data_IF_934884655426
#
_entry.id   IF_934884655426
#
_cell.length_a   1.000
_cell.length_b   1.000
_cell.length_c   1.000
_cell.angle_alpha   90.00
_cell.angle_beta   90.00
_cell.angle_gamma   90.00
#
_symmetry.space_group_name_H-M   'P 1'
#
loop_
_entity.id
_entity.type
_entity.pdbx_description
1 polymer ?
#
# COMPACT_ATOMS: atom_id res chain seq x y z
N UNK A 1 -8.50 3.46 -8.75
CA UNK A 1 -9.73 2.81 -8.28
C UNK A 1 -10.95 3.42 -8.91
N UNK A 2 -10.83 5.07 -8.44
CA UNK A 2 -12.05 5.69 -9.58
C UNK A 2 -11.46 6.88 -9.61
N UNK A 3 -12.22 8.32 -9.71
CA UNK A 3 -11.18 9.11 -10.25
C UNK A 3 -10.96 9.85 -8.87
N UNK A 4 -12.17 10.00 -7.76
CA UNK A 4 -11.72 10.56 -6.98
C UNK A 4 -10.61 9.89 -6.00
N UNK A 5 -10.22 8.99 -5.73
CA UNK A 5 -9.05 8.43 -5.59
C UNK A 5 -7.78 8.85 -6.10
N UNK A 6 -7.95 8.66 -7.95
CA UNK A 6 -6.96 9.23 -8.65
C UNK A 6 -6.40 10.31 -7.92
N UNK A 7 -7.40 11.60 -8.46
CA UNK A 7 -7.41 12.95 -8.10
C UNK A 7 -6.67 13.73 -7.21
N UNK A 8 -7.07 12.47 -5.92
CA UNK A 8 -6.35 12.40 -4.39
C UNK A 8 -4.83 12.74 -4.02
N UNK A 9 -4.83 11.21 -5.21
CA UNK A 9 -3.08 10.79 -4.76
C UNK A 9 -2.32 11.52 -5.82
N UNK A 10 -2.75 11.75 -6.82
CA UNK A 10 -2.22 12.82 -8.13
C UNK A 10 -1.61 14.01 -7.22
N UNK A 11 -2.67 14.88 -6.67
CA UNK A 11 -2.68 16.63 -6.16
C UNK A 11 -1.47 15.94 -5.19
N UNK A 12 -2.19 15.05 -3.90
CA UNK A 12 -1.23 14.98 -3.00
C UNK A 12 0.43 14.85 -3.08
N UNK A 13 0.46 13.79 -4.27
CA UNK A 13 2.39 13.43 -4.89
C UNK A 13 2.42 15.10 -4.97
N UNK A 14 1.91 15.79 -6.08
CA UNK A 14 2.58 16.78 -7.40
C UNK A 14 2.67 17.54 -5.44
N UNK A 15 2.14 17.81 -4.08
CA UNK A 15 2.56 18.78 -3.30
C UNK A 15 3.34 18.29 -2.24
N UNK A 16 4.39 17.41 -2.65
CA UNK A 16 5.27 16.46 -1.81
C UNK A 16 4.83 16.05 -0.89
N UNK A 17 3.48 15.57 -0.13
CA UNK A 17 2.61 14.79 0.69
C UNK A 17 2.70 13.79 0.37
N UNK A 18 2.83 13.09 -0.56
CA UNK A 18 3.18 11.23 -0.57
C UNK A 18 4.31 11.27 -1.67
N UNK A 19 5.29 10.19 -0.95
CA UNK A 19 6.23 9.73 -1.76
C UNK A 19 6.45 7.82 -2.33
N UNK A 20 5.22 7.65 -2.01
CA UNK A 20 5.09 6.33 -2.78
C UNK A 20 3.20 6.05 -3.19
N UNK A 21 2.86 5.89 -4.13
CA UNK A 21 1.79 5.54 -4.58
C UNK A 21 1.11 4.18 -5.28
N UNK A 22 0.67 3.45 -4.48
CA UNK A 22 0.33 2.23 -4.64
C UNK A 22 -1.10 2.03 -5.36
N UNK A 23 -0.55 1.53 -6.84
CA UNK A 23 -2.03 1.22 -8.11
C UNK A 23 -2.08 -0.12 -8.66
N UNK A 24 -3.85 -0.27 -8.06
CA UNK A 24 -4.59 -1.10 -8.77
C UNK A 24 -4.42 -1.11 -10.19
N UNK A 25 -3.21 -2.33 -10.95
CA UNK A 25 -2.90 -1.82 -11.96
C UNK A 25 -4.29 -2.20 -13.28
N UNK A 26 -5.63 -3.08 -12.60
CA UNK A 26 -6.61 -3.43 -12.97
C UNK A 26 -7.92 -2.75 -13.05
N UNK A 27 -7.30 -1.60 -12.25
CA UNK A 27 -8.80 -0.69 -11.95
C UNK A 27 -9.28 -0.01 -13.06
N UNK A 28 -10.49 0.36 -13.12
CA UNK A 28 -11.00 0.70 -14.45
C UNK A 28 -10.09 2.43 -15.06
N UNK A 29 -9.47 2.98 -14.14
CA UNK A 29 -9.43 4.62 -14.23
C UNK A 29 -8.10 4.50 -13.91
N UNK A 30 -6.92 3.50 -13.73
CA UNK A 30 -5.74 3.48 -13.81
C UNK A 30 -4.90 4.03 -14.76
N UNK A 31 -5.18 2.96 -16.25
CA UNK A 31 -4.63 3.41 -17.32
C UNK A 31 -4.67 4.83 -18.01
N UNK A 32 -6.02 5.54 -18.01
CA UNK A 32 -5.84 6.72 -18.24
C UNK A 32 -5.48 8.08 -16.95
N UNK A 33 -4.90 7.80 -16.25
CA UNK A 33 -4.22 8.27 -15.22
C UNK A 33 -2.65 7.80 -15.00
N UNK A 34 -2.41 7.23 -15.49
CA UNK A 34 -1.10 6.56 -15.42
C UNK A 34 -0.13 7.44 -16.23
N UNK A 35 -0.21 8.29 -16.84
CA UNK A 35 1.19 9.34 -17.58
C UNK A 35 0.84 10.24 -16.58
N UNK A 36 -0.34 10.70 -15.88
CA UNK A 36 -0.48 12.42 -14.80
C UNK A 36 0.28 12.12 -13.41
N UNK A 37 0.38 10.23 -12.79
CA UNK A 37 1.31 9.84 -12.11
C UNK A 37 2.40 9.50 -11.73
N UNK A 38 3.06 9.33 -13.42
CA UNK A 38 4.30 9.17 -13.80
C UNK A 38 5.07 10.28 -13.83
N UNK A 39 4.24 11.17 -14.00
CA UNK A 39 4.88 13.11 -13.59
C UNK A 39 5.42 13.35 -12.30
N UNK A 40 5.33 12.64 -11.32
CA UNK A 40 5.18 13.09 -10.33
C UNK A 40 6.39 12.36 -9.71
N UNK A 41 6.88 12.73 -7.98
CA UNK A 41 7.89 12.77 -7.87
C UNK A 41 7.86 11.47 -7.00
N UNK A 42 7.13 10.04 -6.96
CA UNK A 42 6.81 9.45 -6.11
C UNK A 42 7.26 7.67 -6.22
N UNK A 43 7.39 7.05 -5.49
CA UNK A 43 7.63 5.94 -5.80
C UNK A 43 6.18 4.97 -6.52
N UNK A 44 6.41 4.29 -7.37
CA UNK A 44 5.29 4.01 -7.58
C UNK A 44 5.15 2.40 -8.15
N UNK A 45 4.51 2.27 -6.89
CA UNK A 45 3.41 0.49 -6.81
C UNK A 45 2.77 0.02 -7.29
N UNK A 46 3.02 -1.49 -7.74
CA UNK A 46 1.91 -2.27 -7.69
C UNK A 46 1.19 -2.70 -6.63
N UNK A 47 -0.05 -2.62 -6.29
CA UNK A 47 -0.94 -3.14 -5.57
C UNK A 47 -1.52 -4.14 -5.87
N UNK A 48 -0.92 -5.39 -5.34
CA UNK A 48 -1.80 -6.49 -5.83
C UNK A 48 -3.11 -7.01 -5.05
N UNK A 49 -4.42 -7.48 -6.14
CA UNK A 49 -5.15 -7.43 -5.49
C UNK A 49 -5.95 -8.94 -5.51
N UNK A 50 -6.52 -9.24 -4.73
CA UNK A 50 -6.95 -10.88 -4.79
C UNK A 50 -8.58 -11.23 -4.01
N UNK A 51 -8.93 -9.88 -3.62
CA UNK A 51 -9.81 -9.78 -2.86
C UNK A 51 -11.14 -9.00 -3.62
N UNK A 52 -10.92 -7.95 -4.04
CA UNK A 52 -11.67 -7.10 -4.66
C UNK A 52 -11.78 -6.74 -6.29
N UNK A 53 -13.19 -7.38 -6.23
CA UNK A 53 -13.64 -7.21 -7.76
C UNK A 53 -13.53 -5.46 -8.66
N UNK A 54 -12.90 -5.47 -9.64
CA UNK A 54 -12.89 -4.42 -10.38
C UNK A 54 -13.43 -3.88 -11.67
N UNK A 55 -13.98 -4.74 -11.51
CA UNK A 55 -15.41 -4.38 -13.10
C UNK A 55 -14.59 -4.63 -14.38
N UNK A 56 -13.76 -5.67 -14.48
CA UNK A 56 -12.76 -5.94 -15.71
C UNK A 56 -12.87 -7.32 -16.12
N UNK A 57 -14.18 -7.84 -15.92
CA UNK A 57 -14.00 -9.51 -16.36
C UNK A 57 -13.12 -10.50 -15.90
N UNK A 58 -11.87 -9.97 -15.24
CA UNK A 58 -11.08 -11.09 -14.69
C UNK A 58 -11.06 -11.53 -13.48
N UNK A 59 -12.56 -10.85 -13.01
CA UNK A 59 -12.37 -11.11 -11.08
C UNK A 59 -13.34 -11.75 -10.32
N UNK A 60 -14.35 -12.21 -11.50
CA UNK A 60 -15.68 -12.85 -10.92
C UNK A 60 -14.81 -13.97 -10.03
N UNK A 61 -13.83 -14.86 -10.18
CA UNK A 61 -13.46 -15.84 -9.08
C UNK A 61 -12.65 -15.52 -8.04
N UNK A 62 -12.78 -14.36 -7.81
CA UNK A 62 -11.56 -13.47 -6.71
C UNK A 62 -12.93 -13.93 -5.22
N UNK A 63 -12.07 -14.66 -4.76
CA UNK A 63 -12.69 -14.75 -2.73
C UNK A 63 -12.69 -13.50 -2.12
N UNK A 64 -13.98 -13.47 -1.09
CA UNK A 64 -13.39 -12.95 0.04
C UNK A 64 -12.26 -13.01 1.07
N UNK A 65 -11.62 -11.58 1.72
CA UNK A 65 -10.53 -12.09 2.40
C UNK A 65 -10.80 -13.21 3.04
N UNK A 66 -11.83 -13.17 4.42
CA UNK A 66 -11.49 -14.36 5.01
C UNK A 66 -11.37 -15.66 4.35
N UNK A 67 -12.23 -16.08 3.25
CA UNK A 67 -11.43 -17.18 2.61
C UNK A 67 -10.53 -17.14 2.13
N UNK A 68 -9.67 -16.32 1.35
CA UNK A 68 -8.01 -16.41 1.18
C UNK A 68 -7.58 -16.37 2.05
N UNK A 69 -7.69 -16.22 3.42
CA UNK A 69 -6.58 -16.16 4.35
C UNK A 69 -6.62 -17.32 4.54
N UNK A 70 -7.76 -17.90 4.69
CA UNK A 70 -8.05 -19.95 5.07
C UNK A 70 -7.43 -20.53 4.12
N UNK A 71 -7.65 -20.55 3.02
CA UNK A 71 -7.07 -21.44 1.83
C UNK A 71 -5.46 -21.02 1.84
N UNK A 72 -4.61 -19.75 1.57
CA UNK A 72 -3.59 -19.33 2.30
C UNK A 72 -2.47 -19.90 3.17
N UNK A 73 -3.18 -20.55 4.16
CA UNK A 73 -2.62 -20.97 5.61
C UNK A 73 -2.99 -22.31 5.28
N UNK A 74 -4.15 -23.04 4.94
CA UNK A 74 -4.50 -24.22 4.52
C UNK A 74 -3.19 -24.86 3.28
N UNK A 75 -2.73 -23.65 2.67
CA UNK A 75 -2.21 -23.84 1.73
C UNK A 75 -2.93 -24.87 0.21
N UNK A 76 -4.11 -24.53 0.12
CA UNK A 76 -5.23 -24.61 -0.39
C UNK A 76 -5.10 -23.38 -1.63
N UNK A 77 -4.41 -22.60 -1.60
CA UNK A 77 -4.28 -21.71 -2.77
C UNK A 77 -3.71 -22.51 -4.14
N UNK A 78 -4.22 -22.47 -5.14
CA UNK A 78 -3.90 -22.84 -6.78
C UNK A 78 -2.98 -21.82 -7.14
N UNK A 79 -1.45 -22.49 -7.21
CA UNK A 79 0.07 -21.72 -7.41
C UNK A 79 -0.58 -21.08 -8.95
N UNK A 80 -1.32 -21.91 -9.56
CA UNK A 80 -1.28 -21.44 -10.78
C UNK A 80 -2.41 -20.48 -11.01
N UNK A 81 -3.08 -20.66 -10.49
CA UNK A 81 -4.09 -19.26 -10.44
C UNK A 81 -3.60 -17.76 -9.77
N UNK A 82 -2.83 -17.99 -8.61
CA UNK A 82 -1.72 -16.98 -8.02
C UNK A 82 -0.70 -16.26 -9.16
N UNK A 83 -0.09 -17.03 -9.79
CA UNK A 83 0.81 -17.00 -11.03
C UNK A 83 0.04 -15.78 -12.08
N UNK A 84 -1.30 -16.65 -12.74
CA UNK A 84 -2.33 -16.29 -13.26
C UNK A 84 -2.50 -14.49 -13.25
N UNK A 85 -2.93 -14.61 -12.06
CA UNK A 85 -3.59 -13.40 -11.56
C UNK A 85 -2.27 -12.16 -11.27
N UNK A 86 -1.06 -12.40 -10.98
CA UNK A 86 0.00 -11.40 -10.35
C UNK A 86 0.51 -11.22 -12.10
N UNK A 87 0.38 -11.98 -12.87
CA UNK A 87 1.10 -11.97 -13.99
C UNK A 87 0.02 -10.94 -15.05
N UNK A 88 -1.36 -11.08 -14.87
CA UNK A 88 -2.14 -10.23 -15.67
C UNK A 88 -2.13 -8.37 -15.11
N UNK A 89 -1.98 -8.59 -13.75
CA UNK A 89 -1.57 -7.42 -12.62
C UNK A 89 -0.28 -6.41 -13.33
N UNK A 90 0.97 -7.01 -13.06
CA UNK A 90 1.95 -7.00 -13.62
C UNK A 90 2.09 -6.17 -14.76
N UNK A 91 1.54 -7.28 -15.64
CA UNK A 91 1.40 -6.79 -17.26
C UNK A 91 0.35 -5.70 -17.37
N UNK A 92 -0.16 -5.53 -16.64
CA UNK A 92 -1.12 -4.38 -16.74
C UNK A 92 -0.38 -2.82 -16.23
N UNK A 93 0.36 -2.92 -15.41
CA UNK A 93 1.24 -1.67 -14.72
C UNK A 93 2.24 -1.37 -15.89
N UNK A 94 2.65 -2.82 -16.37
CA UNK A 94 4.05 -2.70 -17.03
C UNK A 94 3.54 -1.97 -18.28
N UNK A 95 2.60 -2.01 -19.00
CA UNK A 95 2.22 -1.44 -20.28
C UNK A 95 1.53 0.12 -19.79
N UNK A 96 0.74 0.31 -18.68
CA UNK A 96 0.81 1.50 -18.43
C UNK A 96 1.83 2.95 -18.37
N UNK A 97 2.87 1.96 -17.83
CA UNK A 97 4.13 2.70 -17.45
C UNK A 97 5.36 2.97 -18.07
N UNK A 98 5.55 1.30 -18.78
CA UNK A 98 6.71 1.52 -19.69
C UNK A 98 8.01 0.88 -18.89
N UNK A 99 7.70 0.90 -17.95
CA UNK A 99 8.65 -0.26 -16.80
C UNK A 99 8.23 -0.50 -15.94
N UNK A 100 9.13 -1.51 -15.21
CA UNK A 100 8.60 -1.88 -13.47
C UNK A 100 8.42 -1.40 -12.55
N UNK A 101 7.53 -1.50 -11.36
CA UNK A 101 7.33 -0.69 -10.33
C UNK A 101 8.08 -0.55 -9.46
N UNK A 102 8.09 0.37 -9.04
CA UNK A 102 9.18 0.85 -7.83
C UNK A 102 8.76 0.00 -6.43
N UNK A 103 7.73 -0.55 -6.47
CA UNK A 103 7.49 -1.44 -5.47
C UNK A 103 6.30 -2.12 -5.38
N UNK A 104 6.46 -2.73 -4.90
CA UNK A 104 4.86 -4.23 -4.74
C UNK A 104 4.38 -4.22 -3.01
N UNK A 105 3.45 -4.09 -2.96
CA UNK A 105 2.02 -4.46 -2.27
C UNK A 105 0.79 -5.08 -2.03
N UNK A 106 -0.02 -5.22 -1.21
CA UNK A 106 -0.72 -5.98 -1.56
C UNK A 106 -2.53 -5.07 -0.99
N UNK A 107 -2.98 -5.29 -1.94
CA UNK A 107 -4.65 -4.94 -1.06
C UNK A 107 -5.40 -5.63 -0.07
N UNK A 108 -5.18 -5.32 0.77
CA UNK A 108 -5.54 -5.56 2.66
C UNK A 108 -4.46 -6.65 2.65
N UNK A 109 -3.60 -6.11 2.58
CA UNK A 109 -2.12 -6.47 3.06
C UNK A 109 -1.82 -7.98 2.54
N UNK A 110 -2.01 -8.75 1.30
CA UNK A 110 -2.26 -10.38 0.93
C UNK A 110 -1.30 -10.78 0.38
N UNK A 111 -0.63 -9.45 0.22
CA UNK A 111 0.80 -10.07 -0.26
C UNK A 111 1.80 -10.36 0.59
N UNK A 112 1.48 -10.51 1.70
CA UNK A 112 2.72 -11.29 2.66
C UNK A 112 2.14 -12.77 3.25
N UNK A 113 1.05 -13.06 2.83
CA UNK A 113 0.05 -14.08 2.94
C UNK A 113 0.85 -15.86 2.42
N UNK A 114 0.54 -16.89 3.10
CA UNK A 114 1.44 -17.97 2.26
C UNK A 114 1.31 -18.55 1.09
N UNK A 115 2.04 -19.10 0.12
CA UNK A 115 1.37 -19.15 -1.44
C UNK A 115 1.57 -17.94 -1.64
N UNK A 116 0.71 -17.19 -1.42
CA UNK A 116 0.50 -15.46 -2.60
C UNK A 116 2.23 -15.26 -2.40
N UNK A 117 2.99 -14.92 -1.33
CA UNK A 117 4.11 -14.37 -1.21
C UNK A 117 5.29 -14.90 -1.62
N UNK A 118 5.45 -16.66 -1.78
CA UNK A 118 5.83 -17.74 -2.65
C UNK A 118 6.05 -16.87 -3.99
N UNK A 119 4.83 -17.23 -4.56
CA UNK A 119 4.79 -16.78 -6.02
C UNK A 119 5.19 -15.56 -6.56
N UNK A 120 4.69 -14.63 -5.58
CA UNK A 120 5.50 -13.07 -5.97
C UNK A 120 6.71 -13.06 -5.82
N UNK A 121 7.40 -13.83 -5.13
CA UNK A 121 8.70 -13.59 -4.95
C UNK A 121 9.30 -14.26 -6.16
N UNK A 122 9.01 -15.37 -6.38
CA UNK A 122 9.21 -16.08 -7.73
C UNK A 122 9.37 -15.32 -8.87
N UNK A 123 8.06 -14.66 -9.38
CA UNK A 123 7.82 -13.75 -10.43
C UNK A 123 8.24 -12.91 -10.32
N UNK A 124 9.27 -11.92 -9.30
CA UNK A 124 9.63 -11.01 -8.81
C UNK A 124 10.86 -11.31 -9.78
N UNK A 125 11.34 -11.89 -9.29
CA UNK A 125 13.13 -13.10 -9.31
C UNK A 125 12.83 -13.34 -10.83
N UNK A 126 12.00 -13.72 -11.47
CA UNK A 126 12.23 -14.29 -12.83
C UNK A 126 12.10 -13.05 -13.84
N UNK A 127 10.96 -11.94 -13.68
CA UNK A 127 10.58 -10.66 -14.25
C UNK A 127 11.98 -9.96 -14.00
N UNK A 128 12.23 -9.64 -13.00
CA UNK A 128 13.12 -8.04 -13.06
C UNK A 128 14.89 -8.73 -12.69
N UNK A 129 15.17 -10.20 -12.44
CA UNK A 129 16.67 -10.54 -11.96
C UNK A 129 16.89 -9.66 -10.91
N UNK A 130 17.91 -8.91 -11.06
CA UNK A 130 18.79 -7.81 -9.88
C UNK A 130 18.13 -6.37 -9.96
N UNK A 131 17.18 -6.11 -10.37
CA UNK A 131 16.32 -4.53 -10.62
C UNK A 131 14.98 -4.82 -9.74
N UNK A 132 14.65 -5.74 -8.87
CA UNK A 132 13.68 -5.65 -8.35
C UNK A 132 13.42 -4.81 -7.61
N UNK A 133 11.67 -4.77 -7.56
CA UNK A 133 11.09 -3.68 -6.96
C UNK A 133 11.23 -3.61 -4.72
N UNK A 134 11.18 -2.60 -4.55
CA UNK A 134 11.47 -3.06 -3.30
C UNK A 134 9.48 -3.43 -2.44
N UNK A 135 9.69 -4.69 -1.22
CA UNK A 135 8.80 -4.98 -0.79
C UNK A 135 7.98 -4.08 0.32
N UNK A 136 6.75 -3.88 0.28
CA UNK A 136 5.85 -3.45 1.43
C UNK A 136 5.73 -4.64 2.85
N UNK A 137 6.96 -4.14 4.02
CA UNK A 137 6.57 -4.37 4.95
C UNK A 137 5.85 -4.26 5.76
N UNK A 138 5.01 -4.99 6.78
CA UNK A 138 3.67 -4.99 6.99
C UNK A 138 3.77 -4.97 8.74
N UNK A 139 4.74 -5.30 9.51
CA UNK A 139 5.09 -5.05 10.51
C UNK A 139 4.90 -3.91 11.53
N UNK A 140 3.66 -3.88 12.34
CA UNK A 140 3.78 -2.60 12.88
C UNK A 140 5.07 -1.98 13.66
N UNK A 141 5.14 -0.37 13.43
CA UNK A 141 5.99 0.32 13.29
C UNK A 141 5.37 0.71 15.48
N UNK A 142 6.33 1.76 16.09
CA UNK A 142 6.10 1.86 17.57
C UNK A 142 4.60 2.44 17.63
N UNK A 143 3.88 2.14 18.60
CA UNK A 143 2.31 1.92 18.73
C UNK A 143 2.27 2.97 20.00
N UNK A 144 3.32 3.91 20.31
CA UNK A 144 3.25 5.02 21.46
C UNK A 144 2.09 6.04 21.33
N UNK A 145 0.92 5.99 22.07
CA UNK A 145 -0.41 7.35 22.14
C UNK A 145 -1.43 6.54 20.82
N UNK A 146 -0.98 5.26 20.12
CA UNK A 146 -1.98 4.42 19.55
C UNK A 146 -2.92 4.15 20.36
N UNK A 147 -4.54 4.27 19.84
CA UNK A 147 -5.37 3.42 20.81
C UNK A 147 -5.43 2.22 20.71
N UNK A 148 -5.84 1.31 21.59
CA UNK A 148 -5.21 -0.27 21.53
C UNK A 148 -6.51 -1.17 20.61
N UNK A 149 -7.50 -0.42 20.15
CA UNK A 149 -8.34 -1.17 18.64
C UNK A 149 -7.37 -0.88 17.62
N UNK A 150 -6.80 0.22 17.49
CA UNK A 150 -5.73 0.47 16.08
C UNK A 150 -4.56 -0.68 16.62
N UNK A 151 -3.82 -0.52 17.75
CA UNK A 151 -2.66 -1.15 18.08
C UNK A 151 -3.18 -2.79 17.50
N UNK A 152 -3.81 -2.99 18.29
CA UNK A 152 -4.58 -4.53 17.96
C UNK A 152 -4.36 -4.76 15.98
N UNK A 153 -5.20 -3.96 15.74
CA UNK A 153 -5.47 -4.06 14.22
C UNK A 153 -4.05 -3.88 13.61
N UNK A 154 -3.13 -3.63 13.75
CA UNK A 154 -1.41 -3.29 13.12
C UNK A 154 -1.01 -4.58 13.22
N UNK A 155 -1.50 -4.58 14.62
CA UNK A 155 -0.39 -6.41 15.60
C UNK A 155 -0.84 -7.72 14.19
N UNK A 156 -2.21 -8.04 14.47
CA UNK A 156 -2.83 -8.62 13.32
C UNK A 156 -2.54 -8.80 11.56
N UNK A 157 -2.25 -7.11 11.24
CA UNK A 157 -1.91 -7.27 9.96
C UNK A 157 -0.68 -7.91 9.80
N UNK A 158 0.25 -7.35 10.97
CA UNK A 158 1.95 -8.06 10.94
C UNK A 158 2.05 -9.83 11.17
N UNK A 159 0.91 -10.25 11.79
CA UNK A 159 1.00 -11.31 12.38
C UNK A 159 0.43 -12.67 11.04
N UNK A 160 0.12 -11.53 9.80
CA UNK A 160 -0.30 -12.36 8.85
C UNK A 160 0.75 -13.12 8.05
N UNK A 161 2.11 -12.47 8.18
CA UNK A 161 3.24 -13.04 7.42
C UNK A 161 4.54 -11.87 7.22
N UNK A 162 4.03 -10.66 8.08
CA UNK A 162 5.91 -9.78 7.94
C UNK A 162 6.75 -10.46 8.52
N UNK A 163 6.96 -10.97 9.35
CA UNK A 163 8.46 -12.23 9.66
C UNK A 163 8.97 -12.83 8.96
N UNK A 164 8.01 -13.67 8.27
CA UNK A 164 8.22 -14.30 7.13
C UNK A 164 8.53 -13.81 5.77
N UNK A 165 8.12 -12.78 5.27
CA UNK A 165 8.01 -11.65 4.65
C UNK A 165 9.40 -10.53 4.53
N UNK A 166 9.80 -10.44 5.45
CA UNK A 166 11.20 -9.79 5.96
C UNK A 166 12.39 -10.74 6.01
N UNK A 167 12.29 -11.89 6.73
CA UNK A 167 13.09 -13.11 6.65
C UNK A 167 13.51 -13.29 5.00
N UNK A 168 12.52 -13.60 4.25
CA UNK A 168 12.64 -13.81 2.61
C UNK A 168 13.47 -12.66 1.76
N UNK A 169 12.82 -11.37 2.16
CA UNK A 169 13.32 -10.03 1.60
C UNK A 169 14.88 -10.23 1.76
N UNK A 170 15.22 -10.24 2.75
CA UNK A 170 16.63 -10.16 3.49
C UNK A 170 17.30 -11.25 2.70
N UNK A 171 17.01 -12.48 2.50
CA UNK A 171 17.65 -13.77 1.98
C UNK A 171 17.83 -13.45 0.58
N UNK A 172 16.94 -12.81 -0.19
CA UNK A 172 17.05 -12.31 -1.14
C UNK A 172 17.81 -11.44 -1.69
N UNK A 173 17.87 -10.56 -1.18
CA UNK A 173 18.45 -8.96 -0.86
C UNK A 173 17.55 -7.99 -1.36
N UNK A 174 16.04 -8.55 -0.74
CA UNK A 174 15.43 -7.53 -1.48
C UNK A 174 15.19 -6.06 -0.52
N UNK A 175 15.03 -4.96 -1.27
CA UNK A 175 14.59 -3.78 -0.22
C UNK A 175 13.38 -3.67 0.34
N UNK A 176 13.30 -3.79 1.74
CA UNK A 176 12.15 -2.75 2.52
C UNK A 176 11.99 -1.84 2.96
N UNK A 177 10.75 -1.49 3.39
CA UNK A 177 10.47 0.12 4.49
C UNK A 177 10.70 -0.94 5.61
N UNK A 178 11.28 -0.02 7.02
CA UNK A 178 11.39 -0.76 7.99
C UNK A 178 10.09 -1.71 8.59
N UNK A 179 8.95 -0.79 9.00
CA UNK A 179 7.76 -1.09 9.60
C UNK A 179 6.75 -0.05 9.05
N UNK A 180 5.20 -0.04 9.03
CA UNK A 180 4.19 0.03 8.98
C UNK A 180 3.73 0.84 9.85
N UNK A 181 3.75 2.15 9.67
CA UNK A 181 2.14 2.97 10.50
C UNK A 181 1.09 3.07 9.40
N UNK A 182 0.33 3.68 10.17
CA UNK A 182 -0.77 4.37 9.56
C UNK A 182 -2.29 3.49 9.37
N UNK A 183 -2.10 2.26 10.39
CA UNK A 183 -2.86 1.36 10.76
C UNK A 183 -4.11 1.98 11.78
N UNK A 184 -5.02 2.16 11.17
CA UNK A 184 -6.23 2.10 11.83
C UNK A 184 -7.84 1.84 11.18
N UNK A 185 -9.04 2.26 12.07
CA UNK A 185 -10.34 1.69 11.70
C UNK A 185 -10.87 2.52 10.59
N UNK A 186 -10.46 3.86 10.16
CA UNK A 186 -11.38 4.23 8.63
C UNK A 186 -12.44 4.97 9.31
N UNK A 187 -12.46 5.27 10.62
CA UNK A 187 -13.39 6.17 11.20
C UNK A 187 -13.18 7.53 11.84
N UNK A 188 -14.14 8.51 12.15
CA UNK A 188 -13.87 9.46 13.09
C UNK A 188 -13.55 10.79 11.91
N UNK A 189 -13.42 11.08 11.07
CA UNK A 189 -13.38 11.98 10.65
C UNK A 189 -12.14 12.68 10.84
N UNK A 190 -11.79 14.22 10.07
CA UNK A 190 -10.91 15.02 10.04
C UNK A 190 -10.13 14.73 11.94
N UNK A 191 -10.78 15.12 12.35
CA UNK A 191 -10.03 15.18 13.82
C UNK A 191 -9.35 14.37 14.37
N UNK A 192 -10.16 12.88 14.06
CA UNK A 192 -9.45 11.70 14.56
C UNK A 192 -8.69 11.12 13.97
N UNK A 193 -8.20 11.51 12.71
CA UNK A 193 -6.69 11.23 11.64
C UNK A 193 -5.96 12.17 11.92
N UNK A 194 -6.58 13.21 12.18
CA UNK A 194 -5.01 14.15 12.68
C UNK A 194 -4.16 13.72 14.11
N UNK A 195 -5.55 13.33 14.53
CA UNK A 195 -4.69 13.37 16.23
C UNK A 195 -3.76 11.75 16.01
N UNK A 196 -4.14 11.21 15.18
CA UNK A 196 -3.22 9.70 14.98
C UNK A 196 -2.44 10.10 14.46
N UNK A 197 -2.49 10.45 12.90
CA UNK A 197 -1.31 11.09 12.14
C UNK A 197 -0.60 11.83 13.40
N UNK A 198 -0.42 12.82 14.22
CA UNK A 198 0.42 13.35 15.09
C UNK A 198 1.21 12.22 15.60
N UNK A 199 0.38 11.08 16.34
CA UNK A 199 1.45 10.29 17.22
C UNK A 199 2.17 9.22 16.27
N UNK A 200 1.33 8.90 14.61
CA UNK A 200 2.51 8.13 14.10
C UNK A 200 4.02 9.02 13.43
N UNK A 201 3.67 10.35 13.29
CA UNK A 201 4.64 11.12 13.02
C UNK A 201 6.01 10.99 14.50
N UNK A 202 5.36 11.28 15.67
CA UNK A 202 5.77 11.16 16.95
C UNK A 202 6.44 9.50 16.78
N UNK A 203 6.20 8.82 16.42
CA UNK A 203 7.13 6.76 16.51
C UNK A 203 7.43 6.95 15.33
N UNK A 204 7.33 7.80 14.59
CA UNK A 204 7.92 7.15 13.08
C UNK A 204 9.47 7.41 13.31
N UNK A 205 10.55 6.25 12.48
CA UNK A 205 11.62 6.22 12.05
C UNK A 205 12.27 6.14 10.76
N UNK A 206 13.58 6.18 10.92
CA UNK A 206 13.89 6.34 9.14
C UNK A 206 13.61 4.92 8.43
N UNK A 207 13.35 5.30 7.17
CA UNK A 207 12.53 4.25 6.45
C UNK A 207 11.14 3.69 7.00
N UNK A 208 10.07 4.14 8.08
CA UNK A 208 9.20 3.51 8.28
C UNK A 208 8.09 4.19 7.27
N UNK A 209 7.22 3.48 6.58
CA UNK A 209 6.22 3.37 5.47
C UNK A 209 4.86 4.11 6.38
N UNK A 210 4.43 4.94 5.65
CA UNK A 210 2.91 5.74 6.85
C UNK A 210 1.88 5.20 5.38
N UNK A 211 0.87 4.53 5.89
CA UNK A 211 -0.08 4.18 4.68
C UNK A 211 -1.57 5.04 5.34
N UNK A 212 -1.61 5.63 3.88
CA UNK A 212 -3.15 6.28 4.36
C UNK A 212 -4.00 5.83 3.07
N UNK A 213 -5.03 6.72 2.82
CA UNK A 213 -6.28 6.53 1.38
C UNK A 213 -7.12 7.19 1.27
N UNK A 214 -6.20 8.83 1.27
CA UNK A 214 -6.62 10.01 0.74
C UNK A 214 -7.53 9.80 -0.55
N UNK A 215 -8.78 11.02 -0.33
CA UNK A 215 -9.83 11.05 -1.64
C UNK A 215 -10.34 12.73 -2.02
N UNK A 216 -9.98 13.08 -3.04
CA UNK A 216 -10.50 14.45 -3.31
C UNK A 216 -11.44 15.01 -3.00
N UNK A 217 -12.59 14.17 -3.31
CA UNK A 217 -13.68 14.24 -3.06
C UNK A 217 -14.51 13.22 -2.15
N UNK A 218 -15.93 12.99 -1.89
CA UNK A 218 -16.50 11.97 -1.28
C UNK A 218 -17.72 11.56 -2.14
N UNK A 219 -17.88 11.82 -3.61
CA UNK A 219 -19.04 11.50 -4.57
C UNK A 219 -19.38 9.85 -3.73
N UNK A 220 -20.51 9.57 -3.19
CA UNK A 220 -21.60 8.49 -2.87
C UNK A 220 -21.80 8.51 -1.45
N UNK A 221 -20.91 8.92 -0.64
CA UNK A 221 -21.71 9.67 0.75
C UNK A 221 -22.02 8.18 1.74
N UNK A 222 -20.41 7.08 1.29
CA UNK A 222 -20.37 6.29 2.02
C UNK A 222 -19.80 6.93 3.41
N UNK A 223 -19.64 6.29 4.70
CA UNK A 223 -18.94 6.36 5.46
C UNK A 223 -17.10 6.21 5.15
N UNK A 224 -16.57 5.33 4.45
CA UNK A 224 -15.25 5.54 3.82
C UNK A 224 -15.59 6.07 2.95
N UNK A 225 -16.19 7.29 2.22
CA UNK A 225 -15.81 7.66 0.95
C UNK A 225 -15.65 9.49 2.28
N UNK A 226 -16.93 9.54 2.87
CA UNK A 226 -16.37 10.71 4.06
C UNK A 226 -14.89 10.54 4.33
N UNK A 227 -14.60 9.30 5.00
CA UNK A 227 -13.19 8.96 5.70
C UNK A 227 -12.04 9.60 5.07
N UNK A 228 -12.00 8.51 3.44
CA UNK A 228 -10.75 9.27 2.70
C UNK A 228 -10.73 10.88 1.79
N UNK A 229 -11.65 11.59 2.12
CA UNK A 229 -11.80 13.18 1.72
C UNK A 229 -11.26 13.33 3.46
N UNK A 230 -11.69 13.32 4.45
CA UNK A 230 -10.88 13.39 5.81
C UNK A 230 -9.90 13.56 5.87
N UNK A 231 -9.36 12.27 5.32
CA UNK A 231 -7.53 11.88 4.95
C UNK A 231 -7.11 13.24 4.30
N UNK A 232 -7.37 13.28 2.99
CA UNK A 232 -7.31 14.55 1.81
C UNK A 232 -6.74 15.57 2.81
N UNK A 233 -7.97 16.29 3.79
CA UNK A 233 -8.08 17.31 3.91
C UNK A 233 -6.92 17.68 4.88
N UNK A 234 -6.61 16.48 6.26
CA UNK A 234 -5.23 16.69 7.05
C UNK A 234 -4.00 16.65 5.97
N UNK A 235 -3.76 15.76 5.08
CA UNK A 235 -2.35 15.70 4.09
C UNK A 235 -2.27 17.16 3.41
N UNK A 236 -3.09 17.51 2.77
CA UNK A 236 -3.29 18.65 2.21
C UNK A 236 -3.07 19.87 2.86
N UNK A 237 -3.33 19.94 3.88
CA UNK A 237 -3.12 20.96 5.32
C UNK A 237 -1.55 21.72 4.67
N UNK A 238 -1.49 23.22 5.19
CA UNK A 238 0.23 23.48 5.11
C UNK A 238 0.80 23.20 6.13
N UNK A 239 -0.38 22.94 7.85
CA UNK A 239 0.15 22.69 8.86
C UNK A 239 1.09 21.21 8.91
N UNK A 240 0.47 20.43 8.23
CA UNK A 240 1.28 18.76 7.84
C UNK A 240 3.27 19.18 7.98
N UNK A 241 3.32 20.38 7.08
CA UNK A 241 5.20 20.57 7.51
C UNK A 241 5.25 20.92 8.61
N UNK A 242 4.28 21.56 9.51
CA UNK A 242 5.06 22.11 11.18
C UNK A 242 4.88 20.81 11.80
N UNK A 243 4.34 19.74 11.57
CA UNK A 243 4.00 18.55 12.10
C UNK A 243 5.24 17.87 11.96
N UNK A 244 5.90 17.68 10.55
CA UNK A 244 7.24 17.05 9.86
C UNK A 244 8.23 17.39 10.90
N UNK A 245 8.55 18.72 10.56
CA UNK A 245 9.61 19.67 11.25
C UNK A 245 9.70 19.20 12.75
N UNK A 246 8.23 19.29 13.42
CA UNK A 246 8.54 19.41 15.15
C UNK A 246 9.00 17.58 15.60
N UNK A 247 8.15 16.71 14.20
CA UNK A 247 9.19 15.68 15.28
C UNK A 247 10.57 14.74 14.37
N UNK A 248 11.11 15.99 13.27
CA UNK A 248 12.32 15.76 12.68
C UNK A 248 12.15 14.79 11.75
N UNK A 249 10.82 15.06 11.11
CA UNK A 249 10.72 13.58 9.78
C UNK A 249 10.87 14.23 8.26
N UNK A 250 10.71 13.45 7.70
CA UNK A 250 10.63 14.67 6.23
C UNK A 250 10.26 13.40 5.46
N UNK A 251 9.12 13.37 4.21
CA UNK A 251 8.24 12.55 3.53
C UNK A 251 9.27 12.31 2.11
N UNK A 252 9.95 11.22 1.70
CA UNK A 252 10.75 10.97 0.80
C UNK A 252 10.81 9.48 0.20
N UNK A 253 10.97 9.20 -1.02
CA UNK A 253 11.05 7.96 -1.73
C UNK A 253 12.02 6.82 -0.40
N UNK A 254 11.79 5.74 -0.90
CA UNK A 254 12.63 4.73 -0.31
C UNK A 254 14.04 4.66 -0.70
N UNK A 255 15.47 5.27 0.13
CA UNK A 255 16.30 5.38 -0.53
C UNK A 255 16.57 3.44 -0.64
N UNK A 256 17.92 3.83 -2.01
CA UNK A 256 18.53 3.18 -2.46
C UNK A 256 19.08 2.26 -1.29
N UNK A 257 19.62 2.56 -0.37
CA UNK A 257 20.09 1.74 0.57
C UNK A 257 19.48 1.36 2.01
N UNK A 258 18.50 1.61 1.86
CA UNK A 258 17.29 0.67 2.51
C UNK A 258 17.14 -0.77 2.26
N UNK A 259 17.39 -1.55 3.52
CA UNK A 259 17.04 -3.00 3.51
C UNK A 259 15.67 -3.36 4.55
#
# INVERSE_FOLDING_TARGET
>A
MNADIDEGMIALAGMGRLSAVSCLSLGPTFRANAARLAAQDADLGLHVNFTEPLGNGFDADLPPLSKLILRAYLRRLDAAWVDQHLARQFDAFEAAFGRAPDYVDGHQHVHQLPVIRERLLVMLKQRYGARMPWLRQTAPGMLCGIPLKESLKARIIGALGAAELGRRANREGLRTNRRLLGVYGFEGGKRRYADLLQNWLFNARDCDLLMCHPAKDSQGGSAMARQRRAEYDVLACPKLGDWLAANGVRISRLPHTAR
#
